data_IF_734237646224
#
_entry.id   IF_734237646224
#
_cell.length_a   1.000
_cell.length_b   1.000
_cell.length_c   1.000
_cell.angle_alpha   90.00
_cell.angle_beta   90.00
_cell.angle_gamma   90.00
#
_symmetry.space_group_name_H-M   'P 1'
#
loop_
_entity.id
_entity.type
_entity.pdbx_description
1 polymer ?
#
# COMPACT_ATOMS: atom_id res chain seq x y z
N UNK A 1 -17.49 5.68 -16.39
CA UNK A 1 -15.85 5.40 -15.65
C UNK A 1 -14.75 5.16 -15.83
N UNK A 2 -13.97 6.69 -15.98
CA UNK A 2 -12.36 6.65 -16.69
C UNK A 2 -11.34 5.92 -16.25
N UNK A 3 -10.92 5.07 -16.81
CA UNK A 3 -9.05 4.52 -16.46
C UNK A 3 -8.42 5.59 -16.43
N UNK A 4 -8.55 6.65 -16.41
CA UNK A 4 -8.23 7.94 -15.91
C UNK A 4 -7.91 8.58 -15.04
N UNK A 5 -8.39 8.15 -13.86
CA UNK A 5 -8.01 8.48 -12.25
C UNK A 5 -6.94 7.46 -11.89
N UNK A 6 -6.99 6.59 -12.77
CA UNK A 6 -5.78 5.07 -12.30
C UNK A 6 -4.80 5.43 -12.55
N UNK A 7 -4.38 6.43 -12.81
CA UNK A 7 -2.49 7.10 -12.98
C UNK A 7 -2.66 8.85 -12.32
N UNK A 8 -3.69 9.00 -11.93
CA UNK A 8 -3.46 10.71 -11.63
C UNK A 8 -3.02 10.72 -9.69
N UNK A 9 -3.15 9.77 -9.21
CA UNK A 9 -2.48 9.84 -7.47
C UNK A 9 -0.80 9.57 -7.73
N UNK A 10 -0.40 9.47 -8.67
CA UNK A 10 1.20 9.40 -8.82
C UNK A 10 2.05 11.07 -8.45
N UNK A 11 1.19 12.07 -8.66
CA UNK A 11 1.35 13.88 -8.39
C UNK A 11 1.34 14.11 -6.46
N UNK A 12 1.49 13.17 -5.52
CA UNK A 12 1.54 13.84 -4.31
C UNK A 12 3.57 14.47 -3.97
N UNK A 13 3.64 15.90 -3.80
CA UNK A 13 4.76 16.03 -3.60
C UNK A 13 5.88 14.97 -2.98
N UNK A 14 6.97 15.06 -3.62
CA UNK A 14 8.12 14.11 -2.78
C UNK A 14 8.71 14.43 -1.25
N UNK A 15 7.59 13.66 -1.43
CA UNK A 15 7.53 13.40 0.60
C UNK A 15 8.22 12.33 1.00
N UNK A 16 9.19 12.26 1.60
CA UNK A 16 9.39 11.15 2.69
C UNK A 16 8.27 10.26 3.25
N UNK A 17 6.80 11.59 4.05
CA UNK A 17 6.03 10.60 4.53
C UNK A 17 4.49 11.02 4.00
N UNK A 18 3.84 9.88 3.11
CA UNK A 18 3.41 10.26 2.53
C UNK A 18 2.33 9.81 3.76
N UNK A 19 0.54 10.57 3.30
CA UNK A 19 -0.52 10.17 3.74
C UNK A 19 -1.78 9.83 3.15
N UNK A 20 -2.33 8.86 3.72
CA UNK A 20 -3.77 8.26 3.01
C UNK A 20 -4.45 8.68 3.79
N UNK A 21 -6.37 8.43 2.91
CA UNK A 21 -7.53 8.63 3.13
C UNK A 21 -8.12 7.29 3.65
N UNK A 22 -8.97 6.99 4.23
CA UNK A 22 -9.54 5.13 4.51
C UNK A 22 -10.54 5.95 2.92
N UNK A 23 -10.61 4.29 3.00
CA UNK A 23 -11.20 4.38 1.69
C UNK A 23 -10.21 4.94 0.48
N UNK A 24 -8.86 5.48 0.39
CA UNK A 24 -8.39 4.93 -0.90
C UNK A 24 -7.57 3.98 -1.62
N UNK A 25 -7.51 3.52 -2.75
CA UNK A 25 -6.84 2.34 -3.39
C UNK A 25 -5.46 3.23 -3.93
N UNK A 26 -4.39 2.41 -3.57
CA UNK A 26 -3.37 2.80 -3.67
C UNK A 26 -2.51 1.20 -4.43
N UNK A 27 -1.83 1.65 -5.12
CA UNK A 27 -0.56 0.51 -5.68
C UNK A 27 0.74 0.25 -5.29
N UNK A 28 1.43 -0.24 -4.85
CA UNK A 28 2.33 -0.98 -3.76
C UNK A 28 2.92 -1.70 -3.89
N UNK A 29 4.26 -1.80 -3.44
CA UNK A 29 5.00 -3.21 -3.53
C UNK A 29 5.02 -3.81 -1.66
N UNK A 30 4.44 -4.94 -1.80
CA UNK A 30 5.22 -5.41 -0.39
C UNK A 30 6.26 -5.96 0.18
N UNK A 31 6.89 -5.29 0.77
CA UNK A 31 8.48 -4.83 1.13
C UNK A 31 8.84 -6.22 2.57
N UNK A 32 8.09 -6.43 2.93
CA UNK A 32 8.68 -7.96 4.07
C UNK A 32 6.90 -7.73 4.99
N UNK A 33 7.10 -8.54 6.30
CA UNK A 33 6.01 -9.26 6.90
C UNK A 33 6.65 -8.62 8.43
N UNK A 34 5.57 -7.93 9.45
CA UNK A 34 5.78 -8.02 11.04
C UNK A 34 4.82 -8.36 11.16
N UNK A 35 4.92 -9.43 12.29
CA UNK A 35 3.87 -10.07 13.45
C UNK A 35 3.54 -10.87 12.73
N UNK A 36 3.84 -11.82 11.86
CA UNK A 36 2.57 -12.26 11.04
C UNK A 36 1.83 -11.49 10.13
N UNK A 37 1.61 -10.23 9.75
CA UNK A 37 1.26 -9.66 8.72
C UNK A 37 1.90 -9.03 7.45
N UNK A 38 1.73 -9.04 5.97
CA UNK A 38 2.74 -8.57 5.04
C UNK A 38 2.46 -7.16 5.21
N UNK A 39 3.41 -6.38 5.23
CA UNK A 39 3.76 -4.91 5.36
C UNK A 39 3.88 -3.76 3.80
N UNK A 40 3.42 -3.04 3.65
CA UNK A 40 4.05 -2.24 2.60
C UNK A 40 4.45 -0.73 2.46
N UNK A 41 5.69 -0.79 2.60
CA UNK A 41 6.86 0.76 2.70
C UNK A 41 6.62 1.83 1.34
N UNK A 42 6.18 3.03 1.74
CA UNK A 42 5.94 3.58 1.04
C UNK A 42 6.79 5.11 1.76
N UNK A 43 8.07 5.17 1.35
CA UNK A 43 8.74 6.73 1.79
C UNK A 43 9.23 5.68 3.46
N UNK A 44 8.82 6.68 4.32
CA UNK A 44 9.05 6.06 5.75
C UNK A 44 7.40 6.02 6.48
N UNK A 45 6.50 5.83 5.46
CA UNK A 45 5.03 5.58 5.77
C UNK A 45 5.11 3.69 5.83
N UNK A 46 4.17 3.56 6.83
CA UNK A 46 3.98 1.76 6.36
C UNK A 46 2.51 1.88 7.14
N UNK A 47 2.10 0.59 5.67
CA UNK A 47 1.01 0.01 5.97
C UNK A 47 0.84 -1.30 5.68
N UNK A 48 0.09 -1.78 7.19
CA UNK A 48 -0.10 -3.50 7.56
C UNK A 48 -1.57 -4.15 6.16
N UNK A 49 -0.96 -4.93 6.18
CA UNK A 49 -1.84 -5.52 5.08
C UNK A 49 -3.08 -6.78 5.91
N UNK A 50 -3.97 -6.17 6.27
CA UNK A 50 -4.80 -7.30 6.91
C UNK A 50 -5.68 -8.32 6.28
N UNK A 51 -4.71 -9.44 6.56
CA UNK A 51 -5.61 -10.71 5.85
C UNK A 51 -4.98 -11.27 4.49
N UNK A 52 -3.80 -10.60 4.49
CA UNK A 52 -2.96 -10.57 3.18
C UNK A 52 -1.66 -12.13 3.44
N UNK A 53 -1.00 -12.82 2.82
CA UNK A 53 -0.39 -14.25 2.92
C UNK A 53 1.00 -13.18 2.73
N UNK A 54 2.06 -13.88 3.68
CA UNK A 54 3.47 -13.68 3.68
C UNK A 54 4.01 -14.12 2.22
N UNK A 55 3.16 -14.58 1.27
CA UNK A 55 3.85 -15.04 0.05
C UNK A 55 3.61 -13.86 -1.06
N UNK A 56 3.10 -12.58 -0.42
CA UNK A 56 2.99 -11.37 -1.34
C UNK A 56 3.99 -10.78 -1.01
N UNK A 57 5.12 -10.32 -0.56
CA UNK A 57 6.52 -10.01 -0.08
C UNK A 57 7.24 -9.85 -1.93
N UNK A 58 7.47 -9.04 -1.90
CA UNK A 58 8.00 -8.81 -3.11
C UNK A 58 7.48 -8.49 -4.29
N UNK A 59 6.11 -9.16 -4.13
CA UNK A 59 5.19 -8.67 -5.36
C UNK A 59 4.44 -7.08 -5.10
N UNK A 60 3.91 -6.55 -6.55
CA UNK A 60 2.99 -4.80 -6.06
C UNK A 60 1.72 -5.64 -6.25
N UNK A 61 1.14 -5.01 -5.56
CA UNK A 61 -0.46 -5.54 -5.15
C UNK A 61 -1.20 -4.04 -4.76
N UNK A 62 -2.40 -4.26 -4.65
CA UNK A 62 -3.05 -3.30 -5.40
C UNK A 62 -3.98 -3.54 -3.43
N UNK A 63 -4.23 -1.90 -2.82
CA UNK A 63 -4.64 -2.12 -1.29
C UNK A 63 -5.58 -0.85 -1.43
N UNK A 64 -6.42 -1.25 -0.54
CA UNK A 64 -7.54 -0.05 -0.39
C UNK A 64 -7.20 0.27 1.51
N UNK A 65 -6.84 1.57 1.76
CA UNK A 65 -6.63 1.81 3.05
C UNK A 65 -7.47 1.68 3.69
N UNK A 66 -8.06 1.27 4.95
CA UNK A 66 -8.90 0.92 6.23
C UNK A 66 -8.79 1.98 6.76
N UNK A 67 -7.38 2.79 7.51
CA UNK A 67 -7.28 3.14 8.27
C UNK A 67 -5.60 4.20 8.06
N UNK A 68 -5.71 5.12 9.12
CA UNK A 68 -4.36 5.44 8.77
C UNK A 68 -4.26 6.90 10.05
N UNK A 69 -3.16 6.16 10.48
CA UNK A 69 -2.44 7.73 11.46
C UNK A 69 -1.59 8.34 10.70
N UNK A 70 -1.51 9.78 10.91
CA UNK A 70 -1.31 10.77 10.06
C UNK A 70 0.12 11.37 11.00
N UNK A 71 0.15 11.11 12.59
CA UNK A 71 1.40 11.17 13.21
C UNK A 71 2.47 10.35 13.27
N UNK A 72 1.92 9.08 13.49
CA UNK A 72 2.85 7.96 13.37
C UNK A 72 3.20 7.55 11.91
N UNK A 73 2.67 7.97 11.09
CA UNK A 73 2.59 7.89 9.34
C UNK A 73 2.63 6.20 9.55
N UNK A 74 1.46 5.46 10.21
CA UNK A 74 0.99 3.88 10.12
C UNK A 74 -0.13 4.01 9.51
N UNK A 75 -0.55 2.67 8.99
CA UNK A 75 -2.26 2.60 8.13
C UNK A 75 -2.33 1.38 7.90
N UNK A 76 -3.58 0.79 7.75
CA UNK A 76 -4.19 -0.68 7.74
C UNK A 76 -4.56 -0.71 6.44
N UNK A 77 -4.65 -1.54 5.48
CA UNK A 77 -5.18 -1.38 4.00
C UNK A 77 -5.42 -3.27 4.33
N UNK A 78 -6.82 -3.26 3.23
CA UNK A 78 -7.01 -4.25 2.89
C UNK A 78 -6.28 -5.17 1.80
N UNK A 79 -6.08 -5.89 0.98
CA UNK A 79 -5.61 -6.51 -0.06
C UNK A 79 -7.15 -6.38 -1.50
N UNK A 80 -6.76 -6.02 -1.81
CA UNK A 80 -7.63 -6.40 -3.09
C UNK A 80 -7.34 -7.63 -4.20
N UNK A 81 -6.07 -7.10 -5.09
CA UNK A 81 -5.12 -8.33 -5.99
C UNK A 81 -3.54 -7.57 -5.77
N UNK A 82 -3.19 -8.69 -6.72
CA UNK A 82 -1.81 -8.69 -7.05
C UNK A 82 -1.87 -8.04 -8.55
N UNK A 83 -0.99 -6.81 -8.90
CA UNK A 83 -1.53 -6.04 -10.00
C UNK A 83 0.34 -6.44 -11.04
N UNK A 84 1.22 -7.15 -10.34
CA UNK A 84 2.38 -7.21 -10.69
C UNK A 84 3.09 -8.02 -10.13
N UNK A 85 3.32 -9.45 -10.32
CA UNK A 85 4.89 -10.35 -9.38
C UNK A 85 6.22 -9.73 -9.96
N UNK A 86 7.12 -9.35 -9.25
CA UNK A 86 8.45 -9.58 -9.72
C UNK A 86 8.76 -10.35 -10.43
N UNK A 87 9.24 -10.28 -11.55
CA UNK A 87 10.35 -11.05 -12.40
C UNK A 87 11.86 -10.67 -11.71
N UNK A 88 11.96 -11.56 -10.65
CA UNK A 88 13.44 -11.41 -10.56
C UNK A 88 13.71 -12.77 -10.84
#
# INVERSE_FOLDING_TARGET
MSLLEKYTKGWSFRTNKPSFRAGEEISVFVTGVEADDPIARIGDTTLRIRGGSADLVDSRVLLRVTSFDDDSHTGEAEYLETVGESAF
#
